data_IF_170565892771
#
_entry.id   IF_170565892771
#
_cell.length_a   1.000
_cell.length_b   1.000
_cell.length_c   1.000
_cell.angle_alpha   90.00
_cell.angle_beta   90.00
_cell.angle_gamma   90.00
#
_symmetry.space_group_name_H-M   'P 1'
#
loop_
_entity.id
_entity.type
_entity.pdbx_description
1 polymer ?
#
# COMPACT_ATOMS: atom_id res chain seq x y z
N UNK A 1 -24.49 -13.69 -9.76
CA UNK A 1 -23.99 -12.98 -10.97
C UNK A 1 -22.94 -12.81 -10.45
N UNK A 2 -21.66 -13.39 -10.73
CA UNK A 2 -20.20 -13.11 -10.77
C UNK A 2 -19.82 -11.71 -12.26
N UNK A 3 -19.54 -10.58 -11.37
CA UNK A 3 -19.26 -9.09 -12.07
C UNK A 3 -17.92 -9.68 -12.88
N UNK A 4 -18.00 -9.82 -14.55
CA UNK A 4 -16.73 -10.17 -15.23
C UNK A 4 -15.84 -9.25 -15.24
N UNK A 5 -15.84 -8.19 -14.38
CA UNK A 5 -14.67 -7.25 -14.62
C UNK A 5 -13.65 -7.48 -12.79
N UNK A 6 -14.19 -8.31 -11.98
CA UNK A 6 -12.98 -8.29 -10.98
C UNK A 6 -12.12 -9.27 -10.99
N UNK A 7 -11.00 -8.23 -11.61
CA UNK A 7 -9.51 -8.90 -12.01
C UNK A 7 -9.04 -8.78 -10.31
N UNK A 8 -9.10 -10.12 -9.89
CA UNK A 8 -8.74 -10.27 -8.18
C UNK A 8 -7.24 -10.13 -8.42
N UNK A 9 -6.10 -8.67 -8.21
CA UNK A 9 -5.18 -8.30 -7.92
C UNK A 9 -4.92 -8.95 -6.42
N UNK A 10 -3.75 -9.76 -5.92
CA UNK A 10 -3.98 -10.47 -4.75
C UNK A 10 -3.51 -9.45 -3.18
N UNK A 11 -4.88 -8.69 -3.01
CA UNK A 11 -5.12 -8.15 -2.05
C UNK A 11 -5.83 -6.78 -2.20
N UNK A 12 -6.26 -6.50 -3.68
CA UNK A 12 -7.27 -5.21 -3.89
C UNK A 12 -8.64 -5.41 -3.32
N UNK A 13 -8.51 -4.52 -2.62
CA UNK A 13 -10.02 -4.42 -1.42
C UNK A 13 -10.96 -4.10 -2.29
N UNK A 14 -10.95 -3.02 -3.16
CA UNK A 14 -11.92 -2.20 -4.25
C UNK A 14 -11.37 -1.68 -4.94
N UNK A 15 -12.02 -0.61 -5.92
CA UNK A 15 -11.46 0.09 -6.87
C UNK A 15 -12.14 1.25 -6.71
N UNK A 16 -11.21 2.92 -6.74
CA UNK A 16 -12.15 4.23 -6.86
C UNK A 16 -11.42 4.34 -8.36
N UNK A 17 -12.30 4.83 -9.45
CA UNK A 17 -12.34 5.26 -10.20
C UNK A 17 -11.72 4.22 -11.47
N UNK A 18 -10.33 4.45 -12.07
CA UNK A 18 -9.75 3.56 -12.56
C UNK A 18 -8.39 2.81 -11.80
N UNK A 19 -8.35 2.77 -10.41
CA UNK A 19 -7.46 3.50 -9.71
C UNK A 19 -7.80 1.60 -8.64
N UNK A 20 -7.18 0.61 -8.67
CA UNK A 20 -7.32 -0.35 -7.68
C UNK A 20 -6.41 -0.34 -6.47
N UNK A 21 -7.46 -0.15 -5.29
CA UNK A 21 -7.19 -0.05 -3.99
C UNK A 21 -6.73 -1.13 -3.12
N UNK A 22 -5.91 -0.55 -1.99
CA UNK A 22 -5.11 -1.87 -1.26
C UNK A 22 -5.32 -1.32 -0.32
N UNK A 23 -5.93 -2.22 1.01
CA UNK A 23 -5.07 -1.28 2.82
C UNK A 23 -4.38 -2.46 2.78
N UNK A 24 -3.44 -1.56 3.14
CA UNK A 24 -1.92 -1.81 3.78
C UNK A 24 -1.92 -1.91 4.84
N UNK A 25 -1.44 -2.62 5.92
CA UNK A 25 -1.26 -2.97 7.71
C UNK A 25 -0.35 -1.75 7.67
N UNK A 26 -0.45 -0.87 9.06
CA UNK A 26 0.09 -0.14 9.56
C UNK A 26 1.45 -0.99 10.26
N UNK A 27 1.37 -2.02 10.91
CA UNK A 27 2.43 -2.65 11.16
C UNK A 27 3.29 -2.91 9.90
N UNK A 28 2.69 -3.43 9.12
CA UNK A 28 3.39 -4.29 7.86
C UNK A 28 4.42 -2.70 6.80
N UNK A 29 3.60 -2.05 6.80
CA UNK A 29 4.38 -0.59 6.41
C UNK A 29 5.75 -0.26 7.35
N UNK A 30 5.48 -0.09 8.45
CA UNK A 30 6.54 0.25 9.40
C UNK A 30 7.72 -1.09 9.75
N UNK A 31 7.43 -2.31 9.39
CA UNK A 31 8.47 -3.19 9.61
C UNK A 31 9.31 -3.34 8.37
N UNK A 32 8.58 -3.48 7.01
CA UNK A 32 9.09 -2.54 5.89
C UNK A 32 10.34 -2.14 5.67
N UNK A 33 10.10 -0.77 5.90
CA UNK A 33 10.48 0.56 5.92
C UNK A 33 11.61 0.78 7.22
N UNK A 34 11.20 -0.20 8.42
CA UNK A 34 12.27 -0.07 9.61
C UNK A 34 13.69 -1.58 8.95
N UNK A 35 12.65 -2.14 8.02
CA UNK A 35 14.29 -2.99 7.20
C UNK A 35 14.97 -2.63 6.26
N UNK A 36 14.72 -1.50 5.48
CA UNK A 36 15.27 -1.04 4.65
C UNK A 36 16.27 -0.05 5.05
N UNK A 37 17.52 -0.42 4.07
CA UNK A 37 18.38 0.71 4.41
C UNK A 37 17.89 2.05 3.57
N UNK A 38 18.54 2.69 4.29
CA UNK A 38 18.08 4.71 4.77
C UNK A 38 18.11 5.43 3.12
N UNK A 39 19.16 4.87 2.48
CA UNK A 39 19.35 5.33 0.89
C UNK A 39 18.12 4.42 0.17
N UNK A 40 17.46 3.54 0.53
CA UNK A 40 16.50 2.82 -0.40
C UNK A 40 15.37 4.15 0.14
N UNK A 41 15.34 3.84 1.20
CA UNK A 41 13.79 4.61 2.17
C UNK A 41 13.77 6.34 1.56
N UNK A 42 14.75 6.96 1.21
CA UNK A 42 15.18 7.90 0.82
C UNK A 42 14.78 7.76 -1.23
N UNK A 43 15.47 6.98 -1.76
CA UNK A 43 15.08 7.24 -3.13
C UNK A 43 13.86 7.08 -3.40
N UNK A 44 13.36 5.94 -2.64
CA UNK A 44 11.81 5.73 -3.32
C UNK A 44 10.74 6.79 -2.56
N UNK A 45 10.84 7.90 -1.44
CA UNK A 45 10.19 8.74 -1.09
C UNK A 45 9.57 8.19 -0.09
N UNK A 46 10.11 6.90 0.73
CA UNK A 46 8.97 6.56 2.21
C UNK A 46 9.47 6.96 3.08
N UNK A 47 10.18 8.15 3.39
CA UNK A 47 11.07 8.76 4.81
C UNK A 47 9.57 9.53 5.34
N UNK A 48 8.49 9.73 4.59
CA UNK A 48 7.10 10.01 5.14
C UNK A 48 6.59 8.86 5.99
N UNK A 49 7.08 7.64 5.95
CA UNK A 49 6.66 6.40 6.71
C UNK A 49 7.17 6.23 8.02
N UNK A 50 8.59 7.20 8.08
CA UNK A 50 9.35 6.89 10.15
C UNK A 50 8.64 7.39 10.78
N UNK A 51 7.46 8.28 10.71
CA UNK A 51 6.82 8.52 11.76
C UNK A 51 5.86 7.89 12.39
N UNK A 52 5.15 6.68 11.33
CA UNK A 52 4.11 5.47 11.30
C UNK A 52 4.22 4.73 12.77
N UNK A 53 3.17 4.78 13.37
CA UNK A 53 2.82 3.94 14.48
C UNK A 53 1.90 2.19 14.19
N UNK A 54 2.46 1.29 14.54
CA UNK A 54 1.57 0.29 14.33
C UNK A 54 0.16 -0.06 14.45
N UNK A 55 0.15 0.80 15.46
CA UNK A 55 -1.33 0.96 15.86
C UNK A 55 -2.27 2.17 14.90
N UNK A 56 -1.45 2.85 13.45
CA UNK A 56 -2.23 3.60 12.61
C UNK A 56 -3.30 2.71 11.79
N UNK A 57 -4.32 3.12 10.99
CA UNK A 57 -5.01 3.00 10.47
C UNK A 57 -4.56 2.72 9.25
N UNK A 58 -5.03 1.51 8.48
CA UNK A 58 -4.14 1.35 7.09
C UNK A 58 -3.66 2.09 6.39
N UNK A 59 -2.66 2.04 5.17
CA UNK A 59 -2.64 2.78 4.38
C UNK A 59 -2.85 2.04 3.14
N UNK A 60 -3.94 2.91 2.44
CA UNK A 60 -4.54 2.66 0.99
C UNK A 60 -3.54 2.92 0.14
N UNK A 61 -3.21 1.77 -0.61
CA UNK A 61 -2.14 1.67 -1.66
C UNK A 61 -3.09 1.48 -3.02
N UNK A 62 -2.64 2.62 -4.03
CA UNK A 62 -3.50 3.33 -5.30
C UNK A 62 -2.66 2.37 -6.38
N UNK A 63 -3.31 1.48 -7.24
CA UNK A 63 -2.28 1.26 -8.08
C UNK A 63 -3.12 1.39 -9.78
N UNK A 64 -2.97 2.19 -10.80
CA UNK A 64 -3.30 2.36 -11.79
C UNK A 64 -2.20 1.65 -12.96
N UNK A 65 -3.05 0.77 -13.28
CA UNK A 65 -2.86 0.41 -15.27
C UNK A 65 -2.03 1.43 -15.81
N UNK A 66 -0.67 1.24 -16.42
CA UNK A 66 -0.64 2.43 -17.20
C UNK A 66 -0.53 1.33 -18.85
#
# INVERSE_FOLDING_TARGET
>A
MENKNSFGFWGAIGAEGEALVNAVEASWVKTKVGRMNSVVVEKLGLNKWNSIQESDNPVLAFYRFK
#
